data_IF_680539020408
#
_entry.id   IF_680539020408
#
_cell.length_a   1.000
_cell.length_b   1.000
_cell.length_c   1.000
_cell.angle_alpha   90.00
_cell.angle_beta   90.00
_cell.angle_gamma   90.00
#
_symmetry.space_group_name_H-M   'P 1'
#
loop_
_entity.id
_entity.type
_entity.pdbx_description
1 polymer ?
#
# COMPACT_ATOMS: atom_id res chain seq x y z
N UNK A 1 -6.69 -7.51 -15.37
CA UNK A 1 -6.19 -8.48 -14.36
C UNK A 1 -4.43 -7.69 -13.98
N UNK A 2 -4.84 -7.48 -12.39
CA UNK A 2 -4.09 -6.52 -11.66
C UNK A 2 -2.76 -7.14 -11.18
N UNK A 3 -1.96 -6.95 -11.88
CA UNK A 3 -0.23 -7.82 -11.87
C UNK A 3 0.22 -7.03 -10.39
N UNK A 4 0.87 -8.28 -9.73
CA UNK A 4 1.30 -7.56 -8.32
C UNK A 4 3.24 -8.30 -8.85
N UNK A 5 4.12 -7.71 -7.39
CA UNK A 5 5.13 -7.99 -7.24
C UNK A 5 5.40 -9.80 -7.10
N UNK A 6 6.34 -10.01 -7.91
CA UNK A 6 6.16 -11.55 -7.63
C UNK A 6 5.26 -12.45 -8.83
N UNK A 7 4.40 -11.88 -9.44
CA UNK A 7 3.69 -12.80 -10.83
C UNK A 7 4.68 -12.77 -12.13
N UNK A 8 5.80 -12.26 -12.05
CA UNK A 8 6.20 -12.28 -13.15
C UNK A 8 7.52 -13.42 -13.55
N UNK A 9 8.20 -13.81 -13.97
CA UNK A 9 9.53 -14.76 -14.37
C UNK A 9 10.69 -14.01 -12.53
N UNK A 10 10.42 -15.37 -11.74
CA UNK A 10 11.34 -14.87 -10.69
C UNK A 10 12.88 -15.13 -11.35
N UNK A 11 13.46 -15.74 -12.28
CA UNK A 11 14.43 -15.42 -12.38
C UNK A 11 15.09 -14.63 -12.93
N UNK A 12 14.20 -13.57 -13.53
CA UNK A 12 14.78 -12.36 -14.00
C UNK A 12 14.95 -11.35 -13.45
N UNK A 13 13.56 -11.58 -12.31
CA UNK A 13 13.96 -10.35 -11.20
C UNK A 13 15.03 -10.32 -10.33
N UNK A 14 15.57 -11.84 -10.02
CA UNK A 14 16.73 -12.17 -9.20
C UNK A 14 17.93 -11.79 -10.36
N UNK A 15 18.00 -11.83 -11.49
CA UNK A 15 19.10 -11.09 -12.30
C UNK A 15 19.42 -9.77 -12.13
N UNK A 16 17.83 -9.20 -12.31
CA UNK A 16 18.09 -7.82 -12.06
C UNK A 16 18.16 -7.18 -10.80
N UNK A 17 17.81 -7.76 -9.63
CA UNK A 17 17.74 -7.12 -8.18
C UNK A 17 19.54 -7.55 -8.00
N UNK A 18 19.59 -8.47 -7.97
CA UNK A 18 21.35 -8.69 -7.57
C UNK A 18 22.66 -8.45 -8.59
N UNK A 19 21.60 -8.15 -9.96
CA UNK A 19 22.92 -7.55 -10.75
C UNK A 19 23.78 -8.94 -11.53
N UNK A 20 22.82 -10.13 -11.37
CA UNK A 20 23.88 -11.21 -12.15
C UNK A 20 23.58 -11.08 -13.62
N UNK A 21 23.43 -10.17 -14.08
CA UNK A 21 23.79 -10.14 -15.64
C UNK A 21 25.36 -9.33 -15.85
N UNK A 22 26.03 -10.40 -16.74
CA UNK A 22 27.26 -10.03 -17.39
C UNK A 22 26.70 -8.79 -18.22
N UNK A 23 27.26 -7.35 -17.87
CA UNK A 23 27.25 -6.31 -18.58
C UNK A 23 27.64 -6.80 -20.15
N UNK A 24 26.79 -6.17 -21.30
CA UNK A 24 27.20 -6.09 -22.34
C UNK A 24 28.97 -5.75 -22.61
N UNK A 25 29.79 -6.58 -22.65
CA UNK A 25 31.18 -5.48 -22.57
C UNK A 25 31.80 -4.83 -23.72
N UNK A 26 31.15 -4.70 -24.84
CA UNK A 26 31.09 -3.81 -25.74
C UNK A 26 29.87 -3.20 -26.48
N UNK A 27 29.37 -1.69 -26.47
CA UNK A 27 28.90 -1.54 -27.50
C UNK A 27 28.50 0.12 -26.94
N UNK A 28 27.64 0.77 -28.08
CA UNK A 28 27.47 2.39 -27.51
C UNK A 28 27.11 2.54 -26.28
N UNK A 29 27.29 3.41 -25.52
CA UNK A 29 26.53 3.69 -23.80
C UNK A 29 25.14 3.67 -24.07
N UNK A 30 24.51 2.58 -23.13
CA UNK A 30 23.25 2.49 -23.07
C UNK A 30 22.28 3.74 -22.59
N UNK A 31 21.59 4.60 -23.41
CA UNK A 31 20.72 5.47 -23.14
C UNK A 31 20.11 5.68 -21.88
N UNK A 32 19.82 4.77 -21.28
CA UNK A 32 19.32 4.71 -19.51
C UNK A 32 19.92 3.50 -19.20
N UNK A 33 19.66 3.93 -18.06
CA UNK A 33 20.10 2.74 -16.73
C UNK A 33 18.89 1.79 -16.17
N UNK A 34 18.62 0.32 -15.44
CA UNK A 34 17.54 0.05 -14.47
C UNK A 34 17.18 0.54 -13.53
N UNK A 35 18.26 1.30 -13.17
CA UNK A 35 17.76 2.15 -11.85
C UNK A 35 17.13 3.57 -12.68
N UNK A 36 17.42 4.29 -13.58
CA UNK A 36 16.80 5.53 -14.04
C UNK A 36 15.26 4.59 -14.00
N UNK A 37 14.99 4.05 -15.14
CA UNK A 37 13.99 3.35 -15.27
C UNK A 37 12.87 3.08 -13.95
N UNK A 38 13.80 2.47 -12.85
CA UNK A 38 13.13 2.29 -11.46
C UNK A 38 12.44 3.16 -11.13
N UNK A 39 13.59 4.37 -10.71
CA UNK A 39 13.15 5.93 -10.10
C UNK A 39 12.24 6.81 -10.79
N UNK A 40 12.14 6.56 -12.33
CA UNK A 40 10.71 7.08 -12.63
C UNK A 40 9.37 7.05 -12.56
N UNK A 41 9.77 5.56 -12.46
CA UNK A 41 7.94 4.32 -12.07
C UNK A 41 8.11 4.61 -10.58
N UNK A 42 8.57 4.70 -9.66
CA UNK A 42 8.72 5.11 -8.12
C UNK A 42 7.83 6.98 -8.28
N UNK A 43 8.79 7.74 -8.85
CA UNK A 43 7.86 9.01 -8.91
C UNK A 43 6.86 8.83 -9.55
N UNK A 44 6.27 8.49 -10.36
CA UNK A 44 5.11 8.33 -10.79
C UNK A 44 3.79 7.43 -10.20
N UNK A 45 4.35 6.55 -9.01
CA UNK A 45 3.52 5.89 -8.09
C UNK A 45 3.15 6.97 -7.13
N UNK A 46 4.69 7.59 -6.81
CA UNK A 46 4.16 8.88 -5.49
C UNK A 46 2.97 9.88 -6.28
N UNK A 47 3.05 9.87 -7.55
CA UNK A 47 2.56 11.44 -7.89
C UNK A 47 1.00 10.92 -8.48
N UNK A 48 0.52 9.79 -8.94
CA UNK A 48 -0.18 9.02 -9.18
C UNK A 48 -1.01 7.93 -8.90
N UNK A 49 -0.16 7.37 -7.88
CA UNK A 49 -0.36 5.71 -7.67
C UNK A 49 -0.25 5.00 -8.87
N UNK A 50 -0.16 3.92 -7.77
CA UNK A 50 0.55 2.53 -8.17
C UNK A 50 -0.04 2.01 -9.33
N UNK A 51 -1.50 2.27 -9.55
CA UNK A 51 -2.18 1.76 -10.89
C UNK A 51 -2.09 3.15 -11.65
N UNK A 52 -1.59 3.96 -11.89
CA UNK A 52 -0.57 4.64 -12.86
C UNK A 52 0.13 3.99 -13.35
N UNK A 53 1.14 3.34 -12.84
CA UNK A 53 2.16 2.95 -13.37
C UNK A 53 2.23 2.09 -14.34
N UNK A 54 2.88 1.82 -15.52
CA UNK A 54 2.72 0.97 -16.81
C UNK A 54 3.94 1.05 -17.96
N UNK A 55 4.30 0.48 -18.40
CA UNK A 55 5.69 0.43 -19.00
C UNK A 55 5.33 1.52 -20.00
N UNK A 56 4.28 1.59 -21.03
CA UNK A 56 3.91 2.91 -21.69
C UNK A 56 4.25 4.06 -20.60
N UNK A 57 3.26 4.07 -20.18
CA UNK A 57 3.34 5.78 -19.67
C UNK A 57 5.07 6.07 -18.24
N UNK A 58 5.96 4.89 -18.38
CA UNK A 58 7.40 5.09 -18.02
C UNK A 58 7.60 5.42 -18.87
N UNK A 59 7.57 4.79 -20.19
CA UNK A 59 8.37 4.93 -21.64
C UNK A 59 8.22 6.66 -22.37
N UNK A 60 7.06 6.43 -22.08
CA UNK A 60 6.56 8.22 -22.27
C UNK A 60 6.84 9.20 -21.34
N UNK A 61 7.40 9.09 -19.92
CA UNK A 61 8.12 10.24 -18.68
C UNK A 61 9.70 10.18 -19.66
N UNK A 62 10.02 8.93 -20.04
CA UNK A 62 11.69 9.03 -20.42
C UNK A 62 12.15 9.56 -21.15
N UNK A 63 11.07 9.45 -22.20
CA UNK A 63 10.98 10.22 -23.69
C UNK A 63 11.82 9.06 -24.12
N UNK A 64 11.46 7.69 -24.37
CA UNK A 64 11.64 6.81 -24.89
C UNK A 64 10.55 5.55 -25.80
N UNK A 65 10.77 4.85 -26.48
CA UNK A 65 10.03 3.94 -26.73
C UNK A 65 9.36 2.72 -25.84
N UNK A 66 8.23 2.13 -26.04
CA UNK A 66 8.00 1.01 -25.08
C UNK A 66 8.73 -0.26 -25.47
N UNK A 67 9.30 -0.12 -26.73
CA UNK A 67 10.37 -1.18 -27.28
C UNK A 67 11.58 -1.54 -26.60
N UNK A 68 11.82 -0.26 -26.32
CA UNK A 68 13.50 0.14 -26.02
C UNK A 68 13.60 0.19 -24.00
N UNK A 69 12.09 0.12 -23.91
CA UNK A 69 12.22 -0.03 -22.33
C UNK A 69 12.25 -1.35 -21.89
N UNK A 70 11.88 -2.47 -22.56
CA UNK A 70 11.33 -3.81 -22.62
C UNK A 70 13.19 -4.52 -22.44
N UNK A 71 13.76 -3.88 -23.08
CA UNK A 71 15.59 -4.18 -22.95
C UNK A 71 16.18 -3.76 -21.87
N UNK A 72 15.32 -3.19 -20.95
CA UNK A 72 15.84 -2.84 -19.10
C UNK A 72 15.45 -3.90 -18.69
N UNK A 73 13.70 -3.62 -18.58
CA UNK A 73 12.88 -4.29 -17.53
C UNK A 73 11.74 -5.08 -18.41
N UNK A 74 11.49 -6.23 -18.29
CA UNK A 74 11.57 -7.44 -19.03
C UNK A 74 9.50 -7.04 -19.14
N UNK A 75 8.93 -6.48 -17.93
CA UNK A 75 7.71 -6.66 -17.84
C UNK A 75 7.39 -5.85 -16.45
N UNK A 76 5.90 -5.53 -16.25
CA UNK A 76 5.58 -4.35 -15.25
C UNK A 76 5.81 -4.94 -13.97
N UNK A 77 5.40 -6.31 -13.60
CA UNK A 77 6.22 -7.33 -12.53
C UNK A 77 7.54 -6.99 -12.12
N UNK A 78 8.22 -7.34 -12.84
CA UNK A 78 9.89 -7.18 -12.57
C UNK A 78 10.25 -5.42 -12.31
N UNK A 79 9.44 -4.68 -12.84
CA UNK A 79 9.52 -3.37 -12.35
C UNK A 79 9.09 -2.92 -10.94
N UNK A 80 7.83 -3.98 -10.75
CA UNK A 80 7.45 -3.49 -8.99
C UNK A 80 8.14 -3.92 -8.65
N UNK A 81 9.07 -5.51 -8.74
CA UNK A 81 9.97 -5.60 -7.88
C UNK A 81 11.52 -4.69 -7.48
N UNK A 82 11.73 -4.38 -8.84
CA UNK A 82 12.61 -3.10 -9.01
C UNK A 82 12.35 -2.00 -7.70
N UNK A 83 11.52 -1.90 -7.79
CA UNK A 83 10.67 -0.70 -7.27
C UNK A 83 10.39 -0.64 -5.83
N UNK A 84 10.51 -1.89 -5.58
CA UNK A 84 10.25 -2.11 -3.85
C UNK A 84 12.07 -2.52 -3.54
N UNK A 85 12.53 -3.04 -4.22
CA UNK A 85 13.97 -3.53 -3.93
C UNK A 85 14.49 -1.80 -3.56
N UNK A 86 14.57 -1.34 -4.51
CA UNK A 86 15.01 0.31 -4.42
C UNK A 86 14.44 1.06 -3.01
N UNK A 87 12.88 1.07 -2.74
CA UNK A 87 12.35 1.89 -1.50
C UNK A 87 13.54 1.27 -0.24
N UNK A 88 13.35 -0.23 -0.87
CA UNK A 88 13.65 -0.93 0.69
C UNK A 88 15.13 -0.43 0.80
N UNK A 89 15.80 -0.74 -0.18
CA UNK A 89 17.29 -0.02 -0.22
C UNK A 89 18.11 1.63 0.43
N UNK A 90 16.78 2.44 0.65
CA UNK A 90 16.82 3.75 1.30
C UNK A 90 16.81 3.76 2.73
N UNK A 91 15.93 2.65 3.38
CA UNK A 91 16.51 2.48 4.79
C UNK A 91 17.67 2.83 5.29
N UNK A 92 18.15 3.42 6.24
CA UNK A 92 19.21 3.65 7.05
C UNK A 92 19.34 1.91 7.39
N UNK A 93 20.79 1.76 6.82
CA UNK A 93 21.41 0.59 6.80
C UNK A 93 21.89 0.21 8.46
N UNK A 94 21.63 -0.99 9.03
CA UNK A 94 21.79 -1.29 10.31
C UNK A 94 23.24 -0.68 10.92
N UNK A 95 24.45 -1.04 9.82
CA UNK A 95 25.74 -0.28 10.52
C UNK A 95 25.93 1.05 10.29
N UNK A 96 24.56 1.52 10.17
CA UNK A 96 24.99 3.05 9.95
C UNK A 96 23.96 4.26 11.32
N UNK A 97 23.03 2.86 11.82
CA UNK A 97 23.00 3.43 12.69
C UNK A 97 23.76 3.26 14.45
N UNK A 98 23.79 4.42 15.13
CA UNK A 98 24.63 4.43 16.56
C UNK A 98 24.01 3.39 17.27
N UNK A 99 25.16 2.87 18.52
CA UNK A 99 24.70 1.51 19.05
C UNK A 99 24.89 0.22 18.92
N UNK A 100 25.93 0.58 17.83
CA UNK A 100 26.55 -0.86 16.82
C UNK A 100 25.61 -2.09 16.52
N UNK A 101 25.97 -3.31 16.79
CA UNK A 101 24.49 -4.49 15.55
C UNK A 101 23.27 -4.45 17.03
N UNK A 102 23.29 -3.81 18.16
CA UNK A 102 22.44 -3.68 18.88
C UNK A 102 21.51 -2.37 17.96
N UNK A 103 21.84 -1.63 18.25
CA UNK A 103 21.15 -0.34 18.18
C UNK A 103 20.63 -0.62 15.99
N UNK A 104 21.39 -0.87 15.70
CA UNK A 104 20.71 -1.92 14.07
C UNK A 104 19.57 -2.50 13.89
N UNK A 105 19.74 -3.76 15.08
CA UNK A 105 18.92 -4.33 15.08
C UNK A 105 17.62 -4.24 15.49
N UNK A 106 17.52 -3.00 16.88
CA UNK A 106 16.62 -2.36 17.26
C UNK A 106 15.92 -1.42 16.27
N UNK A 107 16.98 -0.91 15.69
CA UNK A 107 16.23 -0.27 14.42
C UNK A 107 15.43 -0.90 13.35
N UNK A 108 15.97 -1.96 12.73
CA UNK A 108 15.59 -3.10 11.71
C UNK A 108 14.01 -3.57 12.22
N UNK A 109 13.98 -3.70 13.80
CA UNK A 109 12.96 -4.56 14.28
C UNK A 109 11.89 -3.63 14.47
N UNK A 110 11.92 -2.21 14.46
CA UNK A 110 10.62 -1.08 14.55
C UNK A 110 10.47 -0.67 13.26
N UNK A 111 11.85 -0.81 12.19
CA UNK A 111 10.64 -0.53 10.91
C UNK A 111 10.18 -2.01 10.33
N UNK A 112 10.26 -2.89 10.69
CA UNK A 112 9.44 -4.11 10.27
C UNK A 112 8.09 -3.93 11.15
N UNK A 113 8.19 -3.67 12.35
CA UNK A 113 7.10 -3.52 13.07
C UNK A 113 5.87 -1.82 12.70
N UNK A 114 6.35 -1.26 12.45
CA UNK A 114 5.55 -0.27 11.46
C UNK A 114 5.07 -1.13 10.14
N UNK A 115 5.86 -1.44 9.49
CA UNK A 115 5.41 -2.12 8.08
C UNK A 115 4.14 -3.48 8.44
N UNK A 116 4.53 -3.84 9.34
CA UNK A 116 3.75 -5.19 9.64
C UNK A 116 2.37 -4.33 10.15
N UNK A 117 2.30 -3.25 10.69
CA UNK A 117 0.94 -2.24 11.64
C UNK A 117 0.19 -1.65 10.59
N UNK A 118 1.31 -1.53 9.30
CA UNK A 118 0.49 -0.91 8.13
C UNK A 118 -0.09 -1.90 7.33
N UNK A 119 0.59 -3.02 6.96
CA UNK A 119 0.08 -4.43 6.18
C UNK A 119 -0.83 -4.78 7.01
N UNK A 120 -0.73 -4.99 8.02
CA UNK A 120 -2.34 -5.40 8.88
C UNK A 120 -3.82 -4.86 8.70
N UNK A 121 -3.11 -3.55 8.71
CA UNK A 121 -4.56 -2.53 8.65
C UNK A 121 -5.09 -3.22 7.21
N UNK A 122 -3.95 -2.98 6.12
CA UNK A 122 -4.48 -2.85 4.71
C UNK A 122 -5.74 -4.33 5.00
N UNK A 123 -4.40 -5.44 5.02
CA UNK A 123 -5.21 -6.79 4.99
C UNK A 123 -6.36 -6.82 5.62
N UNK A 124 -6.79 -6.18 6.82
CA UNK A 124 -8.31 -6.18 7.79
C UNK A 124 -9.44 -5.40 6.73
N UNK A 125 -8.62 -3.94 6.12
CA UNK A 125 -9.56 -3.55 5.65
C UNK A 125 -10.28 -4.34 4.37
N UNK A 126 -9.26 -4.88 3.41
CA UNK A 126 -9.35 -5.59 2.29
C UNK A 126 -10.29 -6.89 3.03
N UNK A 127 -10.24 -7.75 3.80
CA UNK A 127 -11.04 -8.81 4.39
C UNK A 127 -12.58 -8.91 4.37
N UNK A 128 -13.14 -6.94 4.60
CA UNK A 128 -14.27 -6.77 4.78
C UNK A 128 -14.91 -7.22 3.52
N UNK A 129 -13.74 -6.64 2.54
CA UNK A 129 -14.17 -6.23 0.69
C UNK A 129 -14.40 -7.83 0.12
N UNK A 130 -13.78 -8.84 0.22
CA UNK A 130 -13.49 -10.29 0.38
C UNK A 130 -14.83 -10.88 0.74
N UNK A 131 -15.45 -10.81 2.42
CA UNK A 131 -16.12 -11.38 2.74
C UNK A 131 -17.53 -10.57 2.06
N UNK A 132 -17.33 -9.89 1.80
CA UNK A 132 -18.68 -9.00 1.31
C UNK A 132 -19.27 -9.66 -0.33
N UNK A 133 -17.46 -9.36 -1.00
CA UNK A 133 -18.14 -9.91 -2.46
C UNK A 133 -18.08 -11.71 -2.47
N UNK A 134 -17.57 -12.48 -1.88
CA UNK A 134 -18.01 -13.80 -1.62
C UNK A 134 -19.01 -13.98 -1.36
N UNK A 135 -19.72 -13.36 0.19
CA UNK A 135 -21.31 -13.26 0.30
C UNK A 135 -22.10 -13.27 -0.70
N UNK A 136 -21.87 -12.22 -1.93
CA UNK A 136 -22.40 -11.49 -3.00
C UNK A 136 -22.70 -12.72 -3.75
N UNK A 137 -21.43 -13.93 -4.09
CA UNK A 137 -20.83 -15.13 -4.96
C UNK A 137 -22.11 -15.93 -4.28
N UNK A 138 -22.35 -16.16 -3.15
CA UNK A 138 -22.95 -17.37 -2.38
C UNK A 138 -24.36 -17.28 -2.89
N UNK A 139 -24.96 -15.75 -2.62
CA UNK A 139 -26.18 -15.68 -2.31
C UNK A 139 -26.57 -15.13 -3.84
N UNK A 140 -25.79 -14.49 -4.67
CA UNK A 140 -26.36 -13.77 -6.01
C UNK A 140 -26.71 -12.93 -6.12
N UNK A 141 -26.66 -12.16 -5.15
CA UNK A 141 -26.68 -10.65 -4.95
C UNK A 141 -25.74 -10.35 -4.38
N UNK A 142 -25.50 -8.50 -4.33
CA UNK A 142 -24.56 -7.70 -3.86
C UNK A 142 -25.41 -6.98 -2.70
N UNK A 143 -24.63 -6.89 -1.80
CA UNK A 143 -24.52 -5.88 -0.66
C UNK A 143 -25.77 -4.60 -1.03
N UNK A 144 -25.55 -4.19 -1.51
CA UNK A 144 -26.56 -2.69 -2.92
C UNK A 144 -27.52 -3.28 -2.88
N UNK A 145 -27.61 -4.57 -3.68
CA UNK A 145 -28.82 -5.30 -4.59
C UNK A 145 -29.84 -5.55 -3.18
N UNK A 146 -29.46 -6.24 -2.35
CA UNK A 146 -29.89 -6.60 -0.93
C UNK A 146 -30.59 -5.44 -0.35
N UNK A 147 -29.85 -4.25 0.01
CA UNK A 147 -30.12 -2.84 0.54
C UNK A 147 -31.60 -2.35 0.24
N UNK A 148 -31.03 -2.24 -1.30
CA UNK A 148 -32.44 -1.55 -2.60
C UNK A 148 -33.63 -2.43 -2.42
N UNK A 149 -33.25 -3.95 -2.25
CA UNK A 149 -34.95 -4.97 -1.99
C UNK A 149 -35.46 -4.65 -0.56
N UNK A 150 -34.55 -4.57 0.40
CA UNK A 150 -34.99 -5.11 1.60
C UNK A 150 -35.41 -3.38 2.76
N UNK A 151 -34.55 -2.58 2.35
CA UNK A 151 -34.65 -1.20 3.12
C UNK A 151 -36.15 -0.59 2.71
N UNK A 152 -36.75 -0.78 1.81
CA UNK A 152 -38.63 -0.50 1.85
C UNK A 152 -39.27 -1.91 3.22
N UNK A 153 -38.93 -2.69 3.41
CA UNK A 153 -39.72 -3.45 4.20
C UNK A 153 -38.96 -2.84 5.80
N UNK A 154 -37.63 -2.95 5.35
CA UNK A 154 -37.47 -2.38 7.05
C UNK A 154 -37.61 -1.06 7.65
N UNK A 155 -37.99 -0.02 6.91
CA UNK A 155 -38.98 1.21 6.97
C UNK A 155 -40.14 0.73 7.86
N UNK A 156 -41.24 0.04 6.95
CA UNK A 156 -42.38 -0.43 7.40
C UNK A 156 -42.38 -0.97 8.24
N UNK A 157 -41.17 -1.91 9.44
CA UNK A 157 -41.35 -2.73 9.97
C UNK A 157 -40.36 -2.22 11.42
N UNK A 158 -39.77 -0.87 11.31
CA UNK A 158 -38.61 -0.05 11.93
C UNK A 158 -38.86 0.98 13.02
N UNK A 159 -39.33 0.62 14.07
CA UNK A 159 -39.63 1.47 15.42
C UNK A 159 -38.93 2.00 15.94
N UNK A 160 -38.49 3.08 15.72
CA UNK A 160 -37.23 4.22 16.38
C UNK A 160 -37.18 4.39 17.70
N UNK A 161 -38.82 4.54 18.40
CA UNK A 161 -38.68 4.56 19.47
C UNK A 161 -38.25 3.12 20.65
N UNK A 162 -38.59 2.17 19.47
CA UNK A 162 -38.10 0.76 19.93
C UNK A 162 -36.41 0.39 19.98
N UNK A 163 -35.73 1.13 18.83
CA UNK A 163 -34.73 0.64 18.68
C UNK A 163 -33.88 2.15 18.42
N UNK A 164 -33.57 2.92 19.42
CA UNK A 164 -33.45 4.66 19.36
C UNK A 164 -31.87 4.39 18.84
N UNK A 165 -31.10 3.45 19.25
CA UNK A 165 -29.52 3.22 18.52
C UNK A 165 -29.18 3.17 17.40
N UNK A 166 -30.12 1.87 16.84
CA UNK A 166 -30.71 1.95 15.49
C UNK A 166 -31.00 2.85 14.75
N UNK A 167 -32.16 3.65 14.59
CA UNK A 167 -32.23 4.41 14.51
C UNK A 167 -31.37 5.85 14.13
N UNK A 168 -30.43 6.11 15.18
CA UNK A 168 -29.45 6.86 15.12
C UNK A 168 -28.23 6.59 13.65
N UNK A 169 -27.78 5.35 14.41
CA UNK A 169 -27.06 4.63 13.12
C UNK A 169 -26.91 5.28 12.24
N UNK A 170 -28.22 4.85 11.68
CA UNK A 170 -29.07 4.35 10.36
C UNK A 170 -29.28 6.13 10.10
N UNK A 171 -29.65 6.77 10.26
CA UNK A 171 -29.62 8.19 9.99
C UNK A 171 -28.37 8.96 9.66
N UNK A 172 -27.20 8.53 10.34
CA UNK A 172 -25.97 8.72 10.36
C UNK A 172 -25.24 8.35 9.07
N UNK A 173 -25.58 6.95 9.04
CA UNK A 173 -25.21 5.97 8.03
C UNK A 173 -25.71 6.57 6.41
N UNK A 174 -27.37 6.76 6.23
CA UNK A 174 -27.82 7.15 5.12
C UNK A 174 -27.34 8.21 4.74
N UNK A 175 -27.16 9.39 5.75
CA UNK A 175 -26.71 10.88 5.08
C UNK A 175 -25.34 11.01 4.76
N UNK A 176 -24.30 9.78 5.43
CA UNK A 176 -23.24 10.31 5.18
C UNK A 176 -22.42 9.21 3.99
N UNK A 177 -22.97 7.84 3.71
CA UNK A 177 -22.26 7.32 2.90
C UNK A 177 -23.10 6.66 1.74
N UNK A 178 -24.53 6.79 1.47
CA UNK A 178 -25.23 6.31 0.76
C UNK A 178 -25.72 4.97 0.62
N UNK A 179 -24.82 4.50 1.60
CA UNK A 179 -24.10 2.92 1.51
C UNK A 179 -23.88 2.48 2.51
N UNK A 180 -24.10 1.00 2.26
CA UNK A 180 -23.73 -0.24 4.22
C UNK A 180 -22.41 0.12 4.60
N UNK A 181 -21.64 0.46 4.00
CA UNK A 181 -20.30 0.77 4.73
C UNK A 181 -19.41 2.17 4.56
N UNK A 182 -18.97 2.84 5.52
CA UNK A 182 -18.27 3.88 5.61
C UNK A 182 -16.96 3.73 4.21
N UNK A 183 -16.96 4.50 3.15
CA UNK A 183 -15.78 4.76 2.40
C UNK A 183 -14.74 4.88 2.66
N UNK A 184 -14.71 5.61 4.11
CA UNK A 184 -13.78 6.81 4.27
C UNK A 184 -13.22 6.25 5.59
N UNK A 185 -13.81 5.09 5.93
CA UNK A 185 -13.19 4.29 7.31
C UNK A 185 -11.76 3.65 7.05
N UNK A 186 -11.15 3.46 5.79
CA UNK A 186 -10.02 2.90 5.53
C UNK A 186 -8.94 3.98 5.33
N UNK A 187 -9.17 5.32 4.62
CA UNK A 187 -8.76 6.44 4.31
C UNK A 187 -8.01 7.61 5.95
N UNK A 188 -9.58 6.83 6.91
CA UNK A 188 -9.19 7.67 7.81
C UNK A 188 -8.61 6.93 8.72
N UNK A 189 -8.33 5.63 9.07
CA UNK A 189 -7.61 4.63 9.73
C UNK A 189 -5.88 4.56 9.44
N UNK A 190 -5.66 4.67 8.35
CA UNK A 190 -4.69 4.37 7.33
C UNK A 190 -3.50 5.62 8.00
N UNK A 191 -4.23 6.89 7.44
CA UNK A 191 -3.82 8.31 7.95
C UNK A 191 -3.76 8.20 9.50
N UNK A 192 -4.17 7.73 10.69
CA UNK A 192 -4.27 7.78 11.69
C UNK A 192 -2.69 7.09 12.33
N UNK A 193 -2.66 6.01 11.87
CA UNK A 193 -1.40 4.97 11.75
C UNK A 193 -0.50 5.86 11.16
N UNK A 194 -0.37 6.23 9.97
CA UNK A 194 0.34 7.10 9.36
C UNK A 194 1.32 8.07 10.04
N UNK A 195 0.40 9.12 10.68
CA UNK A 195 0.52 10.02 11.68
C UNK A 195 1.16 9.72 13.24
N UNK A 196 0.93 8.26 13.25
CA UNK A 196 1.40 7.79 14.85
C UNK A 196 3.00 7.60 14.37
N UNK A 197 2.89 7.17 13.14
CA UNK A 197 4.40 6.60 12.59
C UNK A 197 5.28 7.62 12.51
N UNK A 198 4.88 8.48 11.91
CA UNK A 198 5.40 9.63 11.58
C UNK A 198 5.72 10.61 13.15
N UNK A 199 5.18 10.61 14.21
CA UNK A 199 5.10 10.80 15.47
C UNK A 199 6.16 10.55 16.20
N UNK A 200 6.49 8.84 15.98
CA UNK A 200 7.58 7.87 16.21
C UNK A 200 8.54 8.35 15.41
N UNK A 201 8.78 8.95 14.03
CA UNK A 201 9.84 9.14 13.93
C UNK A 201 10.54 10.76 14.07
N UNK A 202 9.80 11.25 13.91
CA UNK A 202 10.11 12.84 14.17
C UNK A 202 9.79 13.02 15.63
N UNK A 203 9.51 12.64 16.67
CA UNK A 203 9.26 12.58 18.28
C UNK A 203 11.53 12.06 18.94
N UNK A 204 11.91 11.46 17.63
CA UNK A 204 13.34 11.30 17.86
C UNK A 204 14.15 12.41 17.60
N UNK A 205 13.73 13.93 16.75
CA UNK A 205 14.69 14.74 16.54
C UNK A 205 14.70 15.82 17.34
N UNK A 206 13.50 15.66 18.61
CA UNK A 206 13.29 16.61 19.66
C UNK A 206 13.37 16.15 20.89
N UNK A 207 14.63 15.75 21.74
CA UNK A 207 14.51 15.78 23.10
C UNK A 207 13.73 14.55 23.81
N UNK A 208 14.83 14.08 25.05
CA UNK A 208 14.34 12.85 25.91
C UNK A 208 13.37 12.90 26.56
N UNK A 209 11.62 12.47 26.41
CA UNK A 209 10.74 12.78 27.03
C UNK A 209 10.86 12.23 28.36
N UNK A 210 10.93 12.88 29.63
CA UNK A 210 10.82 12.78 31.09
C UNK A 210 9.80 11.27 31.15
N UNK A 211 10.33 10.76 31.92
CA UNK A 211 9.86 9.51 32.84
C UNK A 211 8.07 9.59 33.05
N UNK A 212 7.46 9.19 32.75
CA UNK A 212 6.01 9.21 33.13
C UNK A 212 5.43 8.82 34.77
N UNK A 213 4.86 9.77 35.55
CA UNK A 213 4.95 9.29 36.97
C UNK A 213 4.08 8.03 37.16
N UNK A 214 4.55 7.38 37.74
CA UNK A 214 3.66 5.94 37.91
C UNK A 214 2.76 6.64 39.08
N UNK A 215 1.38 6.20 38.39
CA UNK A 215 0.05 6.27 39.70
C UNK A 215 0.34 5.67 40.35
N UNK A 216 0.35 5.71 41.69
CA UNK A 216 0.13 5.09 42.98
C UNK A 216 -1.50 5.31 43.56
#
# INVERSE_FOLDING_TARGET
MTEYSASGDPKRSFELLWGLHEAPSRGPKARFTVEEVTRVAIRLADAAGLTAVSMRRVAEELGASTMSLYTYVPGKAELLDLMIDTVVGETARPDDVPGGWRGGLEHLARENAALTLVLGYVQSAMRGVVEAGQAARRSGRSDVQWWESYAPLLEKVFDPDRFPLAARVGASAGEAYQAPSDPHAFEFGLARILDGIEALINGRDGKPGAPRPTAG
#
